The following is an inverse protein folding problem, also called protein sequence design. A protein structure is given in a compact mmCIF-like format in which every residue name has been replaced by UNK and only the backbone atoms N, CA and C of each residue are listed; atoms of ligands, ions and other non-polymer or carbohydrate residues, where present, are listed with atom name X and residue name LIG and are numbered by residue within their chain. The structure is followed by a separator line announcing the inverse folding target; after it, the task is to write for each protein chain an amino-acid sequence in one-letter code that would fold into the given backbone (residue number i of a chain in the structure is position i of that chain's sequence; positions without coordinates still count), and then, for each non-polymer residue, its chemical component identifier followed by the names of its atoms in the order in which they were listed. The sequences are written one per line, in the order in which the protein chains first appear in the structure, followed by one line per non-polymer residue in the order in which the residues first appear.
data_IF_483861343229
#
_entry.id   IF_483861343229
#
_cell.length_a   1.000
_cell.length_b   1.000
_cell.length_c   1.000
_cell.angle_alpha   90.00
_cell.angle_beta   90.00
_cell.angle_gamma   90.00
#
_symmetry.space_group_name_H-M   'P 1'
#
loop_
_entity.id
_entity.type
_entity.pdbx_description
1 polymer ?
#
# COMPACT_ATOMS: atom_id res chain seq x y z
N UNK A 1 16.90 -2.96 21.47
CA UNK A 1 16.13 -3.94 20.60
C UNK A 1 15.44 -2.93 19.75
N UNK A 2 16.03 -2.01 19.14
CA UNK A 2 15.41 -0.90 18.32
C UNK A 2 15.57 -0.72 16.72
N UNK A 3 15.60 -1.32 15.78
CA UNK A 3 15.21 -0.84 14.89
C UNK A 3 14.57 -0.93 13.31
N UNK A 4 13.08 -1.55 14.02
CA UNK A 4 11.97 -1.88 13.45
C UNK A 4 11.20 -0.95 12.90
N UNK A 5 11.04 0.16 13.32
CA UNK A 5 10.39 0.90 13.12
C UNK A 5 10.85 1.93 12.02
N UNK A 6 11.57 2.20 11.31
CA UNK A 6 11.96 3.09 9.95
C UNK A 6 11.78 1.77 8.93
N UNK A 7 11.75 0.90 9.35
CA UNK A 7 11.76 0.19 7.69
C UNK A 7 9.80 0.34 7.42
N UNK A 8 8.85 0.54 8.27
CA UNK A 8 7.62 0.83 7.69
C UNK A 8 7.04 2.26 7.03
N UNK A 9 7.93 3.12 7.75
CA UNK A 9 7.69 4.35 6.89
C UNK A 9 8.43 4.45 5.35
N UNK A 10 9.66 3.55 5.10
CA UNK A 10 10.21 3.51 3.80
C UNK A 10 9.11 2.83 2.92
N UNK A 11 8.16 1.52 3.39
CA UNK A 11 7.57 0.81 2.84
C UNK A 11 6.21 1.30 2.31
N UNK A 12 6.27 2.22 3.27
CA UNK A 12 4.74 3.03 2.97
C UNK A 12 4.86 4.06 1.61
N UNK A 13 6.01 4.57 1.63
CA UNK A 13 6.38 5.86 0.17
C UNK A 13 6.52 4.91 -0.36
N UNK A 14 7.21 4.14 -0.85
CA UNK A 14 7.34 3.39 -1.89
C UNK A 14 5.92 2.35 -2.46
N UNK A 15 5.18 2.22 -1.81
CA UNK A 15 3.28 1.62 -2.31
C UNK A 15 2.67 2.61 -3.31
N UNK A 16 3.24 4.26 -2.71
CA UNK A 16 2.24 4.57 -3.59
C UNK A 16 3.04 5.33 -4.86
N UNK A 17 4.82 5.34 -4.89
CA UNK A 17 4.99 5.38 -6.00
C UNK A 17 4.52 4.77 -6.83
N UNK A 18 4.68 3.38 -6.42
CA UNK A 18 4.65 1.68 -7.55
C UNK A 18 2.98 1.84 -8.00
N UNK A 19 2.10 2.30 -7.17
CA UNK A 19 0.35 2.30 -7.68
C UNK A 19 0.80 3.34 -8.73
N UNK A 20 1.21 4.91 -8.52
CA UNK A 20 1.26 5.92 -9.81
C UNK A 20 1.74 5.24 -10.97
N UNK A 21 3.62 4.82 -10.61
CA UNK A 21 3.57 4.34 -11.74
C UNK A 21 3.03 3.29 -12.74
N UNK A 22 2.51 2.53 -12.45
CA UNK A 22 1.79 1.56 -12.91
C UNK A 22 0.45 2.17 -13.73
N UNK A 23 -0.58 2.77 -12.63
CA UNK A 23 -1.35 3.83 -13.28
C UNK A 23 -1.20 4.89 -14.90
N UNK A 24 0.39 5.69 -14.47
CA UNK A 24 0.43 5.55 -15.19
C UNK A 24 0.87 5.04 -16.58
N UNK A 25 1.80 3.87 -16.62
CA UNK A 25 1.38 3.05 -17.41
C UNK A 25 0.19 2.74 -18.37
N UNK A 26 -0.65 2.38 -17.53
CA UNK A 26 -2.25 2.24 -17.95
C UNK A 26 -2.43 3.67 -19.12
N UNK A 27 -1.82 4.52 -18.50
CA UNK A 27 -2.37 5.65 -19.43
C UNK A 27 -1.75 6.02 -20.36
N UNK A 28 -0.38 5.31 -20.44
CA UNK A 28 0.46 5.67 -21.73
C UNK A 28 0.43 4.66 -23.08
N UNK A 29 -0.25 3.39 -22.47
CA UNK A 29 -0.47 2.35 -22.71
C UNK A 29 -1.62 2.48 -23.76
N UNK A 30 -1.74 2.52 -24.81
CA UNK A 30 -3.27 2.32 -25.37
C UNK A 30 -4.07 1.68 -25.68
N UNK A 31 -3.28 0.59 -25.32
CA UNK A 31 -4.25 -1.07 -24.72
C UNK A 31 -4.78 -0.84 -23.45
N UNK A 32 -6.02 -1.48 -23.57
CA UNK A 32 -7.02 -1.29 -22.44
C UNK A 32 -6.67 -2.12 -21.50
N UNK A 33 -5.91 -3.17 -21.43
CA UNK A 33 -5.43 -4.21 -20.73
C UNK A 33 -4.31 -5.04 -20.49
N UNK A 34 -3.82 -4.77 -19.63
CA UNK A 34 -2.05 -4.97 -19.26
C UNK A 34 -1.79 -6.17 -18.86
N UNK A 35 -0.60 -7.00 -19.57
CA UNK A 35 -0.26 -8.18 -18.61
C UNK A 35 0.69 -7.52 -17.30
N UNK A 36 0.47 -8.50 -16.38
CA UNK A 36 1.16 -7.92 -15.47
C UNK A 36 2.99 -7.95 -15.55
N UNK A 37 3.17 -8.85 -16.31
CA UNK A 37 4.84 -9.17 -17.00
C UNK A 37 4.92 -7.53 -18.34
N UNK A 38 3.92 -6.95 -18.97
CA UNK A 38 4.39 -6.02 -19.48
C UNK A 38 4.76 -4.78 -18.67
N UNK A 39 4.05 -4.45 -17.78
CA UNK A 39 3.32 -3.28 -16.51
C UNK A 39 5.00 -3.43 -15.58
N UNK A 40 5.39 -4.76 -15.31
CA UNK A 40 6.42 -4.90 -14.28
C UNK A 40 7.67 -4.32 -15.65
N UNK A 41 7.97 -4.70 -17.04
CA UNK A 41 9.19 -4.67 -17.54
C UNK A 41 8.85 -2.87 -18.21
N UNK A 42 7.67 -2.59 -17.89
CA UNK A 42 8.05 -0.68 -18.29
C UNK A 42 8.40 0.19 -17.35
N UNK A 43 8.33 -0.85 -15.74
CA UNK A 43 8.37 0.49 -14.74
C UNK A 43 9.82 -0.43 -14.15
N UNK A 44 10.88 -1.09 -14.30
CA UNK A 44 11.09 -2.05 -14.06
C UNK A 44 10.81 -2.65 -12.36
N UNK A 45 9.48 -3.33 -12.55
CA UNK A 45 9.32 -3.97 -11.66
C UNK A 45 9.39 -5.62 -11.05
N UNK A 46 9.60 -5.60 -10.88
CA UNK A 46 9.26 -7.71 -10.73
C UNK A 46 7.82 -7.86 -10.74
N UNK A 47 7.34 -9.32 -11.43
CA UNK A 47 6.03 -9.32 -12.16
C UNK A 47 5.05 -9.38 -10.20
N UNK A 48 5.95 -10.13 -9.68
CA UNK A 48 4.79 -10.88 -8.34
C UNK A 48 4.76 -9.19 -7.62
N UNK A 49 5.44 -8.11 -7.43
CA UNK A 49 4.95 -7.24 -6.79
C UNK A 49 4.12 -6.27 -7.85
N UNK A 50 3.84 -6.58 -9.23
CA UNK A 50 3.06 -5.66 -9.89
C UNK A 50 1.68 -6.30 -9.33
N UNK A 51 1.96 -7.83 -9.52
CA UNK A 51 0.55 -8.37 -9.14
C UNK A 51 0.22 -7.99 -7.71
N UNK A 52 0.97 -7.91 -6.73
CA UNK A 52 0.79 -7.81 -5.25
C UNK A 52 0.31 -6.36 -4.82
N UNK A 53 0.65 -5.00 -5.92
CA UNK A 53 0.24 -4.06 -5.63
C UNK A 53 -1.34 -4.13 -6.57
N UNK A 54 -1.88 -4.68 -7.91
CA UNK A 54 -3.24 -4.78 -8.68
C UNK A 54 -4.06 -5.28 -7.42
N UNK A 55 -3.64 -6.63 -6.82
CA UNK A 55 -4.23 -7.17 -5.93
C UNK A 55 -4.77 -6.54 -5.25
N UNK A 56 -3.81 -5.94 -4.34
CA UNK A 56 -3.98 -4.86 -2.88
C UNK A 56 -4.82 -3.76 -3.58
N UNK A 57 -5.63 -3.42 -4.52
CA UNK A 57 -5.86 -1.98 -5.03
C UNK A 57 -6.81 -1.99 -6.06
N UNK A 58 -8.34 -3.31 -5.75
CA UNK A 58 -8.70 -3.44 -6.78
C UNK A 58 -10.04 -2.17 -6.86
N UNK A 59 -10.27 -1.19 -5.99
CA UNK A 59 -10.65 0.06 -6.18
C UNK A 59 -9.89 0.90 -8.02
N UNK A 60 -8.67 0.79 -8.06
CA UNK A 60 -8.37 1.19 -9.28
C UNK A 60 -8.35 -0.09 -10.13
N UNK A 61 -7.76 -0.90 -10.15
CA UNK A 61 -7.37 -1.93 -11.28
C UNK A 61 -8.45 -3.12 -11.14
N UNK A 62 -8.58 -3.51 -11.90
CA UNK A 62 -9.78 -4.35 -12.29
C UNK A 62 -9.55 -5.42 -12.99
N UNK A 63 -9.12 -7.30 -12.35
CA UNK A 63 -8.56 -7.99 -12.87
C UNK A 63 -9.29 -8.75 -13.42
N UNK A 64 -8.92 -8.75 -14.94
CA UNK A 64 -9.96 -8.95 -15.95
C UNK A 64 -9.51 -10.57 -16.51
N UNK A 65 -10.16 -11.97 -16.51
CA UNK A 65 -9.86 -13.03 -16.91
C UNK A 65 -9.46 -12.78 -18.40
N UNK A 66 -8.59 -13.74 -19.06
CA UNK A 66 -7.56 -13.73 -19.98
C UNK A 66 -8.65 -14.62 -20.78
N UNK A 67 -9.80 -14.15 -21.50
CA UNK A 67 -10.73 -14.91 -22.50
C UNK A 67 -9.69 -15.18 -23.28
N UNK A 68 -8.95 -16.00 -23.72
CA UNK A 68 -7.96 -16.15 -24.64
C UNK A 68 -6.57 -17.32 -24.36
N UNK A 69 -6.30 -18.36 -24.92
CA UNK A 69 -5.48 -19.28 -25.32
C UNK A 69 -3.89 -18.78 -24.44
N UNK A 70 -3.29 -18.21 -23.48
CA UNK A 70 -2.53 -17.83 -22.45
C UNK A 70 -3.16 -17.64 -21.05
N UNK A 71 -4.25 -18.05 -21.05
CA UNK A 71 -4.71 -18.30 -19.39
C UNK A 71 -3.82 -17.57 -18.33
N UNK A 72 -3.34 -16.28 -18.67
CA UNK A 72 -2.80 -15.50 -17.94
C UNK A 72 -3.98 -14.17 -17.45
N UNK A 73 -3.77 -13.80 -16.50
CA UNK A 73 -5.08 -12.71 -15.39
C UNK A 73 -4.67 -11.33 -16.09
N UNK A 74 -5.21 -10.76 -17.25
CA UNK A 74 -5.15 -9.47 -17.65
C UNK A 74 -5.41 -8.11 -16.28
N UNK A 75 -5.12 -6.98 -16.54
CA UNK A 75 -5.55 -5.77 -15.81
C UNK A 75 -6.25 -4.87 -16.40
N UNK A 76 -6.84 -4.09 -15.76
CA UNK A 76 -7.81 -2.87 -16.42
C UNK A 76 -8.26 -1.99 -15.41
N UNK A 77 -8.06 -0.77 -15.92
CA UNK A 77 -8.62 0.10 -15.22
C UNK A 77 -9.85 0.06 -15.22
N UNK A 78 -10.42 0.31 -13.55
CA UNK A 78 -12.11 0.57 -13.52
C UNK A 78 -12.07 1.48 -14.62
N UNK A 79 -13.80 1.46 -15.48
CA UNK A 79 -14.86 2.24 -15.83
C UNK A 79 -14.64 3.58 -14.69
N UNK A 80 -14.53 3.75 -14.01
CA UNK A 80 -15.31 5.23 -12.88
C UNK A 80 -13.85 5.83 -12.78
N UNK A 81 -12.54 5.16 -12.89
CA UNK A 81 -11.27 6.30 -12.99
C UNK A 81 -11.11 6.22 -13.96
N UNK A 82 -11.38 5.45 -15.23
CA UNK A 82 -10.81 6.09 -16.68
C UNK A 82 -11.81 7.48 -17.36
N UNK A 83 -12.89 7.86 -16.57
CA UNK A 83 -13.17 9.12 -16.79
C UNK A 83 -13.29 10.16 -15.71
N UNK A 84 -12.30 9.79 -14.67
CA UNK A 84 -12.00 11.04 -13.68
C UNK A 84 -10.26 11.36 -14.34
N UNK A 85 -10.07 12.66 -14.05
CA UNK A 85 -9.13 13.42 -14.08
C UNK A 85 -7.89 12.76 -13.40
N UNK A 86 -6.99 12.83 -14.01
CA UNK A 86 -5.98 12.20 -13.17
C UNK A 86 -5.26 12.84 -12.14
N UNK A 87 -5.88 14.29 -11.21
CA UNK A 87 -5.50 14.40 -10.32
C UNK A 87 -6.50 14.23 -9.18
N UNK A 88 -7.59 13.84 -9.29
CA UNK A 88 -8.43 13.03 -8.94
C UNK A 88 -8.15 11.94 -8.41
N UNK A 89 -7.59 11.33 -9.48
CA UNK A 89 -6.84 9.97 -9.20
C UNK A 89 -5.53 9.48 -8.02
N UNK A 90 -4.71 10.93 -8.48
CA UNK A 90 -3.95 10.99 -7.24
C UNK A 90 -4.11 11.43 -6.01
N UNK A 91 -5.40 12.39 -6.18
CA UNK A 91 -5.73 12.79 -4.84
C UNK A 91 -6.39 11.48 -3.76
N UNK A 92 -7.07 10.54 -4.59
CA UNK A 92 -7.56 9.21 -3.79
C UNK A 92 -6.37 8.04 -3.57
N UNK A 93 -5.25 7.93 -4.16
CA UNK A 93 -4.27 6.96 -3.87
C UNK A 93 -3.54 7.80 -2.67
N UNK A 94 -3.16 9.54 -2.60
CA UNK A 94 -2.29 9.86 -1.65
C UNK A 94 -3.81 9.53 -0.12
N UNK A 95 -5.48 10.10 -0.54
CA UNK A 95 -5.69 9.49 0.79
C UNK A 95 -5.91 8.12 1.23
N UNK A 96 -6.12 6.84 0.83
CA UNK A 96 -5.49 5.55 1.27
C UNK A 96 -4.52 5.67 1.39
N UNK A 97 -3.29 6.21 1.42
CA UNK A 97 -2.20 6.33 2.17
C UNK A 97 -1.88 7.20 3.38
N UNK A 98 -2.95 7.82 3.23
CA UNK A 98 -2.69 9.02 4.42
C UNK A 98 -3.66 7.84 6.00
N UNK A 99 -4.62 7.36 5.18
CA UNK A 99 -5.20 6.50 6.35
C UNK A 99 -4.17 5.33 6.46
N UNK A 100 -3.39 4.76 6.07
CA UNK A 100 -2.87 3.73 6.53
C UNK A 100 -1.39 4.44 7.79
N UNK A 101 -1.36 5.58 7.31
CA UNK A 101 -0.11 6.30 8.22
C UNK A 101 -1.00 6.55 9.69
N UNK A 102 -2.00 7.01 9.68
CA UNK A 102 -3.00 7.60 10.69
C UNK A 102 -3.16 5.88 11.57
N UNK A 103 -3.37 5.08 10.81
CA UNK A 103 -3.49 3.37 11.91
C UNK A 103 -2.14 3.23 12.28
N UNK A 104 -0.90 3.44 11.34
CA UNK A 104 0.61 3.00 11.97
C UNK A 104 0.64 4.23 13.78
N UNK A 105 0.63 5.21 13.43
CA UNK A 105 0.31 6.03 14.70
C UNK A 105 -0.11 5.77 15.53
N UNK A 106 -1.25 5.35 15.44
CA UNK A 106 -2.19 5.10 16.34
C UNK A 106 -2.12 3.86 16.99
N UNK A 107 -1.19 2.74 15.99
CA UNK A 107 -0.19 1.36 16.58
C UNK A 107 0.67 1.61 17.84
N UNK A 108 1.98 2.71 17.07
CA UNK A 108 2.74 3.06 17.57
C UNK A 108 2.48 3.45 19.07
N UNK A 109 1.75 4.93 19.22
CA UNK A 109 1.01 5.54 20.22
C UNK A 109 0.22 4.37 21.41
N UNK A 110 -0.56 3.40 21.05
CA UNK A 110 -1.05 2.65 21.42
C UNK A 110 0.09 1.58 22.30
N UNK A 111 1.23 1.06 21.50
CA UNK A 111 2.40 0.26 22.20
C UNK A 111 3.20 1.46 23.30
N UNK A 112 3.13 2.57 22.84
CA UNK A 112 4.07 3.40 24.02
C UNK A 112 3.23 3.83 25.14
N UNK A 113 2.30 3.95 25.14
CA UNK A 113 1.12 4.12 26.07
C UNK A 113 1.25 2.81 27.39
N UNK A 114 1.02 1.20 26.53
CA UNK A 114 1.31 0.27 27.24
C UNK A 114 2.57 -0.11 28.26
N UNK A 115 3.58 0.79 27.30
CA UNK A 115 4.67 0.45 28.18
C UNK A 115 4.82 1.88 29.21
N UNK A 116 4.20 2.87 29.19
CA UNK A 116 4.54 3.83 29.89
C UNK A 116 3.81 3.51 31.30
N UNK A 117 2.56 2.75 31.24
CA UNK A 117 1.45 2.20 32.22
C UNK A 117 2.14 0.70 32.90
N UNK A 118 2.81 0.07 31.84
CA UNK A 118 3.81 -1.05 32.63
C UNK A 118 4.63 -0.47 33.56
N UNK A 119 5.28 0.56 33.09
CA UNK A 119 6.32 1.08 33.83
C UNK A 119 5.84 1.61 34.99
N UNK A 120 4.87 2.41 35.22
CA UNK A 120 4.32 2.98 35.99
C UNK A 120 3.84 2.20 37.06
N UNK A 121 3.29 1.00 36.56
CA UNK A 121 2.72 -0.10 37.48
C UNK A 121 3.97 -0.85 38.07
N UNK A 122 4.80 -0.87 37.35
CA UNK A 122 6.11 -1.66 38.26
C UNK A 122 6.99 -0.82 39.12
N UNK A 123 6.71 0.47 38.87
CA UNK A 123 7.68 1.53 39.87
C UNK A 123 6.57 1.72 41.19
N UNK A 124 5.08 1.45 41.14
CA UNK A 124 4.39 1.36 42.18
C UNK A 124 4.44 0.28 43.31
N UNK A 125 4.08 -0.66 42.35
CA UNK A 125 4.72 -2.30 42.96
C UNK A 125 6.01 -2.19 44.09
N UNK A 126 7.40 -1.91 43.23
CA UNK A 126 8.46 -1.76 44.32
C UNK A 126 8.33 -0.42 45.34
N UNK A 127 7.36 0.24 44.90
CA UNK A 127 7.49 1.39 46.51
C UNK A 127 6.21 0.86 47.05
N UNK A 128 5.86 0.03 47.21
CA UNK A 128 4.83 -1.19 48.21
C UNK A 128 5.69 -2.05 48.91
N UNK A 129 6.50 -2.64 47.78
CA UNK A 129 7.49 -3.70 48.58
C UNK A 129 8.33 -3.23 49.37
N UNK A 130 8.85 -2.04 49.16
CA UNK A 130 9.95 -1.64 50.05
C UNK A 130 9.55 -0.14 51.15
N UNK A 131 8.25 -0.04 51.65
CA UNK A 131 8.03 0.49 51.91
C UNK A 131 7.08 0.06 53.50
#
# INVERSE_FOLDING_TARGET
MSIFLGFSFFRFHRRRTKILAIYETFLTSSKRQLHPLEIGRENGMHTLDVIKVLSSTPEIFLKVPGTGSRGVNLYALRSSIVVQNSEVVIAYVNRLARRDRILLYSLIFLILLVIVVAGLLSIALVRMSFG
#
